data_IF_259929469953
#
_entry.id   IF_259929469953
#
_cell.length_a   1.000
_cell.length_b   1.000
_cell.length_c   1.000
_cell.angle_alpha   90.00
_cell.angle_beta   90.00
_cell.angle_gamma   90.00
#
_symmetry.space_group_name_H-M   'P 1'
#
loop_
_entity.id
_entity.type
_entity.pdbx_description
1 polymer ?
#
# COMPACT_ATOMS: atom_id res chain seq x y z
N UNK A 1 46.38 12.04 -44.54
CA UNK A 1 47.35 10.75 -44.55
C UNK A 1 46.77 10.20 -43.82
N UNK A 2 45.99 9.08 -43.43
CA UNK A 2 45.90 8.65 -43.01
C UNK A 2 47.05 7.51 -42.32
N UNK A 3 46.90 7.36 -40.57
CA UNK A 3 47.83 6.75 -39.64
C UNK A 3 47.39 5.66 -40.16
N UNK A 4 48.66 4.34 -40.53
CA UNK A 4 48.24 3.14 -40.36
C UNK A 4 48.71 2.60 -38.88
N UNK A 5 47.52 1.80 -38.64
CA UNK A 5 47.25 1.06 -37.46
C UNK A 5 49.08 0.46 -37.15
N UNK A 6 49.56 0.33 -36.10
CA UNK A 6 50.57 -0.67 -35.67
C UNK A 6 50.53 -2.37 -35.77
N UNK A 7 49.23 -2.57 -36.30
CA UNK A 7 49.16 -3.75 -36.64
C UNK A 7 49.09 -3.90 -38.14
N UNK A 8 49.05 -2.93 -38.87
CA UNK A 8 49.12 -2.71 -39.99
C UNK A 8 50.90 -2.36 -40.65
N UNK A 9 51.35 -2.09 -40.18
CA UNK A 9 52.93 -1.56 -39.97
C UNK A 9 53.28 -2.97 -40.08
N UNK A 10 53.17 -3.69 -38.86
CA UNK A 10 53.95 -5.09 -38.77
C UNK A 10 53.79 -6.26 -39.48
N UNK A 11 52.19 -5.97 -40.70
CA UNK A 11 52.18 -7.37 -41.66
C UNK A 11 52.73 -6.10 -42.96
N UNK A 12 52.89 -5.16 -42.85
CA UNK A 12 53.66 -4.58 -44.48
C UNK A 12 55.55 -4.83 -44.18
N UNK A 13 55.95 -4.95 -42.81
CA UNK A 13 57.05 -5.36 -42.57
C UNK A 13 57.35 -6.89 -42.56
N UNK A 14 56.45 -7.27 -42.67
CA UNK A 14 56.89 -9.08 -42.93
C UNK A 14 56.67 -9.61 -41.69
N UNK A 15 56.60 -9.14 -40.52
CA UNK A 15 56.91 -9.64 -39.08
C UNK A 15 55.42 -10.90 -38.84
N UNK A 16 54.28 -10.54 -39.71
CA UNK A 16 53.20 -11.04 -39.27
C UNK A 16 52.66 -11.68 -40.38
N UNK A 17 52.42 -13.30 -40.26
CA UNK A 17 51.59 -13.51 -41.86
C UNK A 17 49.74 -13.39 -41.59
N UNK A 18 49.28 -12.73 -42.90
CA UNK A 18 47.95 -12.36 -43.37
C UNK A 18 47.44 -13.73 -41.56
N UNK A 19 47.22 -14.90 -42.21
CA UNK A 19 46.48 -16.06 -41.30
C UNK A 19 46.88 -15.84 -40.23
N UNK A 20 47.83 -14.73 -39.34
CA UNK A 20 47.47 -14.66 -37.64
C UNK A 20 46.96 -13.93 -37.71
N UNK A 21 47.17 -12.85 -38.66
CA UNK A 21 46.13 -11.17 -38.25
C UNK A 21 45.00 -11.90 -38.23
N UNK A 22 44.44 -12.56 -39.65
CA UNK A 22 42.56 -12.96 -39.69
C UNK A 22 42.48 -13.86 -38.01
N UNK A 23 43.41 -14.66 -37.66
CA UNK A 23 43.24 -15.11 -36.39
C UNK A 23 42.87 -14.58 -35.21
N UNK A 24 43.90 -13.67 -35.39
CA UNK A 24 43.56 -12.28 -33.61
C UNK A 24 42.29 -11.47 -33.96
N UNK A 25 41.73 -11.05 -35.39
CA UNK A 25 40.36 -10.27 -35.58
C UNK A 25 39.43 -11.19 -35.15
N UNK A 26 39.28 -12.44 -35.59
CA UNK A 26 38.37 -13.41 -35.22
C UNK A 26 38.06 -13.57 -33.60
N UNK A 27 39.44 -14.12 -33.10
CA UNK A 27 38.93 -14.11 -31.27
C UNK A 27 38.49 -13.03 -30.77
N UNK A 28 39.18 -11.82 -31.19
CA UNK A 28 38.78 -10.47 -30.47
C UNK A 28 37.45 -10.20 -31.01
N UNK A 29 36.67 -10.61 -32.16
CA UNK A 29 35.05 -10.47 -32.44
C UNK A 29 34.34 -11.48 -31.61
N UNK A 30 34.84 -12.62 -31.87
CA UNK A 30 33.78 -13.69 -30.68
C UNK A 30 34.03 -13.15 -28.86
N UNK A 31 35.21 -12.54 -28.33
CA UNK A 31 35.00 -11.65 -27.13
C UNK A 31 34.38 -11.01 -27.23
N UNK A 32 34.20 -9.69 -27.60
CA UNK A 32 33.16 -8.56 -28.19
C UNK A 32 31.86 -9.29 -28.04
N UNK A 33 31.55 -10.08 -29.10
CA UNK A 33 30.03 -10.77 -28.68
C UNK A 33 29.83 -11.46 -27.81
N UNK A 34 30.61 -12.01 -26.94
CA UNK A 34 30.20 -12.72 -25.56
C UNK A 34 30.55 -11.68 -24.40
N UNK A 35 31.38 -10.77 -24.39
CA UNK A 35 31.51 -9.35 -23.48
C UNK A 35 30.12 -8.71 -23.66
N UNK A 36 29.17 -8.38 -25.15
CA UNK A 36 27.81 -7.75 -25.12
C UNK A 36 26.91 -8.46 -24.60
N UNK A 37 26.99 -9.87 -24.85
CA UNK A 37 25.50 -10.24 -24.74
C UNK A 37 25.50 -10.44 -22.57
N UNK A 38 26.88 -10.91 -22.18
CA UNK A 38 26.82 -10.73 -20.72
C UNK A 38 26.47 -9.14 -20.37
N UNK A 39 26.95 -8.16 -20.84
CA UNK A 39 26.25 -6.73 -20.57
C UNK A 39 24.63 -6.89 -20.62
N UNK A 40 24.29 -6.99 -21.79
CA UNK A 40 22.74 -7.37 -21.82
C UNK A 40 22.10 -8.25 -20.90
N UNK A 41 22.53 -9.01 -20.66
CA UNK A 41 22.23 -10.32 -19.68
C UNK A 41 22.20 -9.96 -18.31
N UNK A 42 23.11 -9.07 -17.89
CA UNK A 42 23.50 -8.20 -16.37
C UNK A 42 22.23 -6.98 -16.57
N UNK A 43 22.15 -6.14 -17.23
CA UNK A 43 21.19 -4.91 -18.06
C UNK A 43 19.90 -5.52 -17.87
N UNK A 44 19.47 -6.37 -17.80
CA UNK A 44 18.06 -7.32 -17.96
C UNK A 44 18.00 -7.58 -16.50
N UNK A 45 18.93 -8.64 -15.82
CA UNK A 45 18.58 -8.56 -14.58
C UNK A 45 18.60 -7.69 -13.63
N UNK A 46 19.35 -6.51 -13.91
CA UNK A 46 19.39 -4.92 -13.10
C UNK A 46 17.69 -4.60 -13.34
N UNK A 47 17.63 -4.32 -14.58
CA UNK A 47 16.11 -3.99 -14.70
C UNK A 47 14.71 -4.67 -13.72
N UNK A 48 14.86 -6.10 -13.74
CA UNK A 48 14.07 -6.85 -12.94
C UNK A 48 14.19 -6.77 -11.24
N UNK A 49 15.48 -6.30 -11.62
CA UNK A 49 15.45 -6.16 -9.40
C UNK A 49 15.19 -4.69 -9.47
N UNK A 50 15.37 -3.74 -10.48
CA UNK A 50 14.68 -2.32 -9.85
C UNK A 50 13.48 -2.55 -9.94
N UNK A 51 12.71 -2.94 -10.76
CA UNK A 51 11.12 -2.95 -10.59
C UNK A 51 10.36 -3.91 -9.54
N UNK A 52 11.02 -4.93 -9.05
CA UNK A 52 10.98 -5.71 -8.07
C UNK A 52 11.14 -4.60 -6.50
N UNK A 53 12.41 -4.24 -6.86
CA UNK A 53 12.23 -3.18 -5.55
C UNK A 53 11.74 -2.15 -5.61
N UNK A 54 11.25 -1.53 -6.58
CA UNK A 54 10.18 -0.63 -6.48
C UNK A 54 8.67 -0.58 -6.29
N UNK A 55 8.15 -1.95 -6.34
CA UNK A 55 7.04 -2.68 -6.22
C UNK A 55 7.39 -2.58 -4.30
N UNK A 56 8.32 -3.45 -3.78
CA UNK A 56 8.36 -4.04 -2.43
C UNK A 56 8.28 -2.90 -1.65
N UNK A 57 9.06 -1.43 -2.14
CA UNK A 57 9.05 -0.30 -1.59
C UNK A 57 8.12 0.28 -1.56
N UNK A 58 7.18 0.06 -2.65
CA UNK A 58 5.81 0.76 -2.45
C UNK A 58 5.06 0.05 -1.43
N UNK A 59 4.95 -1.14 -1.39
CA UNK A 59 3.92 -2.20 -0.62
C UNK A 59 4.62 -1.61 0.89
N UNK A 60 5.81 -1.62 1.08
CA UNK A 60 6.42 -1.05 2.41
C UNK A 60 5.79 0.38 3.12
N UNK A 61 5.75 1.66 1.69
CA UNK A 61 5.34 2.38 2.11
C UNK A 61 3.66 2.57 2.42
N UNK A 62 3.07 1.94 1.97
CA UNK A 62 1.72 1.72 1.77
C UNK A 62 1.21 1.47 3.52
N UNK A 63 2.19 0.00 3.40
CA UNK A 63 1.90 -0.45 5.26
C UNK A 63 2.21 0.06 6.20
N UNK A 64 3.12 1.22 6.06
CA UNK A 64 4.05 2.19 6.81
C UNK A 64 2.71 3.62 7.20
N UNK A 65 2.13 3.27 5.90
CA UNK A 65 0.97 4.92 6.15
C UNK A 65 -0.56 3.88 6.76
N UNK A 66 -0.63 3.00 6.53
CA UNK A 66 -1.93 2.47 7.09
C UNK A 66 -1.46 2.14 8.82
N UNK A 67 -0.36 2.11 9.21
CA UNK A 67 0.36 1.58 10.94
C UNK A 67 0.18 3.29 11.29
N UNK A 68 0.37 4.29 10.61
CA UNK A 68 0.70 5.57 11.16
C UNK A 68 -0.92 6.45 11.01
N UNK A 69 -1.84 5.83 10.17
CA UNK A 69 -3.27 5.91 10.34
C UNK A 69 -3.97 5.40 11.61
N UNK A 70 -3.76 4.14 11.39
CA UNK A 70 -4.05 3.36 12.84
C UNK A 70 -4.05 3.94 14.12
N UNK A 71 -2.23 4.45 14.31
CA UNK A 71 -1.76 5.26 15.21
C UNK A 71 -2.76 6.03 15.79
N UNK A 72 -2.84 6.74 14.69
CA UNK A 72 -3.29 8.25 14.85
C UNK A 72 -5.17 8.02 15.32
N UNK A 73 -5.38 7.18 14.74
CA UNK A 73 -6.66 6.86 15.54
C UNK A 73 -7.24 6.32 17.11
N UNK A 74 -5.97 5.56 17.35
CA UNK A 74 -5.94 4.92 18.42
C UNK A 74 -5.64 6.09 19.40
N UNK A 75 -4.81 7.15 19.46
CA UNK A 75 -4.54 8.11 20.03
C UNK A 75 -6.23 9.36 19.78
N UNK A 76 -6.60 9.07 18.74
CA UNK A 76 -7.76 10.05 18.78
C UNK A 76 -8.73 9.54 19.74
N UNK A 77 -9.22 7.93 19.72
CA UNK A 77 -9.72 7.30 20.57
C UNK A 77 -9.42 7.64 22.15
N UNK A 78 -8.54 7.28 22.65
CA UNK A 78 -7.76 7.26 23.86
C UNK A 78 -7.80 9.19 24.25
N UNK A 79 -7.68 9.85 23.85
CA UNK A 79 -7.54 11.63 23.84
C UNK A 79 -9.59 11.79 24.03
N UNK A 80 -10.12 11.06 23.31
CA UNK A 80 -11.46 11.81 23.48
C UNK A 80 -12.48 10.93 23.72
N UNK A 81 -12.37 9.74 24.92
CA UNK A 81 -12.83 8.50 25.25
C UNK A 81 -13.57 9.43 26.48
N UNK A 82 -14.96 8.71 26.94
CA UNK A 82 -15.75 9.63 27.56
C UNK A 82 -15.46 8.44 29.13
N UNK A 83 -14.99 8.20 30.15
CA UNK A 83 -15.33 7.28 31.08
C UNK A 83 -16.50 7.36 31.79
N UNK A 84 -17.54 6.76 31.66
CA UNK A 84 -18.70 6.36 32.15
C UNK A 84 -18.10 5.11 33.38
N UNK A 85 -18.23 6.62 34.46
CA UNK A 85 -17.99 5.55 35.49
C UNK A 85 -19.24 4.90 36.48
N UNK A 86 -20.34 5.01 35.71
CA UNK A 86 -21.24 4.19 36.80
C UNK A 86 -22.71 4.17 35.66
N UNK A 87 -22.42 3.00 34.91
CA UNK A 87 -23.47 2.66 33.76
C UNK A 87 -24.24 1.17 34.71
N UNK A 88 -25.53 1.45 35.01
CA UNK A 88 -26.66 0.85 35.69
C UNK A 88 -27.22 -0.22 34.17
N UNK A 89 -26.84 0.15 33.10
CA UNK A 89 -27.51 0.00 31.80
C UNK A 89 -26.71 -0.60 30.80
N UNK A 90 -27.20 -1.71 30.72
CA UNK A 90 -26.74 -2.86 29.29
C UNK A 90 -26.89 -2.01 27.79
N UNK A 91 -26.05 -1.51 27.20
CA UNK A 91 -26.26 -0.89 26.05
C UNK A 91 -25.51 -2.10 25.22
N UNK A 92 -26.18 -3.12 24.26
CA UNK A 92 -25.67 -4.12 23.36
C UNK A 92 -26.08 -3.83 22.42
N UNK A 93 -24.53 -3.93 21.68
CA UNK A 93 -24.32 -3.37 19.80
C UNK A 93 -23.77 -4.93 19.21
N UNK A 94 -23.73 -4.66 17.94
CA UNK A 94 -22.63 -5.44 17.46
C UNK A 94 -21.64 -5.11 16.40
N UNK A 95 -20.60 -5.97 16.99
CA UNK A 95 -19.00 -5.69 16.48
C UNK A 95 -19.16 -7.05 15.16
N UNK A 96 -18.70 -7.27 14.07
CA UNK A 96 -18.73 -8.15 12.97
C UNK A 96 -19.14 -9.19 13.63
N UNK A 97 -20.81 -9.25 13.53
CA UNK A 97 -21.52 -9.97 13.44
C UNK A 97 -21.24 -10.74 15.06
N UNK A 98 -20.95 -10.46 16.14
CA UNK A 98 -20.53 -10.65 17.60
C UNK A 98 -21.39 -9.61 18.49
N UNK A 99 -22.52 -9.94 19.08
CA UNK A 99 -23.17 -9.24 19.86
C UNK A 99 -22.48 -8.67 20.75
N UNK A 100 -22.19 -7.55 21.79
CA UNK A 100 -21.06 -6.99 22.57
C UNK A 100 -22.35 -6.08 23.63
N UNK A 101 -21.66 -6.02 24.69
CA UNK A 101 -22.26 -5.34 25.34
C UNK A 101 -21.38 -4.62 26.82
N UNK A 102 -22.13 -2.95 26.69
CA UNK A 102 -21.16 -1.99 27.50
C UNK A 102 -21.85 -1.29 28.36
N UNK A 103 -21.62 -1.34 30.02
CA UNK A 103 -22.43 -0.62 30.72
C UNK A 103 -22.59 0.88 30.79
N UNK A 104 -23.62 1.36 30.43
CA UNK A 104 -23.57 3.14 30.23
C UNK A 104 -24.35 3.44 31.27
N UNK A 105 -24.88 4.85 31.43
CA UNK A 105 -25.25 5.71 32.15
C UNK A 105 -26.98 5.63 31.09
N UNK A 106 -27.87 6.04 31.47
CA UNK A 106 -28.87 6.26 30.68
C UNK A 106 -28.75 8.09 29.82
N UNK A 107 -28.22 8.25 30.21
CA UNK A 107 -27.95 9.59 29.79
C UNK A 107 -26.48 9.48 28.52
N UNK A 108 -26.08 8.51 28.90
CA UNK A 108 -24.94 8.23 27.50
C UNK A 108 -25.54 7.09 26.68
N UNK A 109 -26.76 6.38 26.83
CA UNK A 109 -27.37 5.53 26.53
C UNK A 109 -28.63 6.66 25.22
N UNK A 110 -29.21 7.46 25.82
CA UNK A 110 -29.76 8.12 25.19
C UNK A 110 -29.21 9.24 24.18
N UNK A 111 -27.59 9.59 24.45
CA UNK A 111 -27.03 10.29 23.45
C UNK A 111 -26.21 9.30 22.31
N UNK A 112 -26.37 7.90 22.92
CA UNK A 112 -25.98 6.89 21.76
C UNK A 112 -26.82 7.27 20.74
N UNK A 113 -28.23 6.57 21.00
CA UNK A 113 -29.06 6.27 20.12
C UNK A 113 -29.70 7.75 19.34
N UNK A 114 -29.26 9.07 19.83
CA UNK A 114 -29.15 10.39 19.35
C UNK A 114 -28.15 10.05 18.15
N UNK A 115 -27.43 8.87 17.94
CA UNK A 115 -26.17 9.67 17.29
C UNK A 115 -24.76 10.75 17.47
N UNK A 116 -24.94 11.30 18.97
CA UNK A 116 -24.32 12.13 19.49
C UNK A 116 -22.92 11.69 19.83
N UNK A 117 -23.11 10.36 20.38
CA UNK A 117 -21.73 9.77 20.63
C UNK A 117 -21.76 8.21 20.32
N UNK A 118 -20.88 8.03 19.48
CA UNK A 118 -20.37 6.83 19.04
C UNK A 118 -19.73 5.38 19.86
N UNK A 119 -19.42 4.59 19.58
CA UNK A 119 -18.39 3.21 19.90
C UNK A 119 -17.38 3.19 19.33
N UNK A 120 -16.54 3.27 19.58
CA UNK A 120 -14.90 3.16 19.06
C UNK A 120 -14.40 1.31 19.06
N UNK A 121 -14.04 1.32 18.89
CA UNK A 121 -13.25 -0.02 18.94
C UNK A 121 -11.69 0.44 19.10
N UNK A 122 -11.22 0.32 20.30
CA UNK A 122 -9.72 0.25 20.73
C UNK A 122 -8.92 -1.27 20.43
N UNK A 123 -7.89 -1.02 19.88
CA UNK A 123 -7.27 -2.68 19.74
C UNK A 123 -5.80 -2.00 21.34
N UNK A 124 -5.99 -2.47 22.43
CA UNK A 124 -5.54 -2.04 23.41
C UNK A 124 -4.48 -3.68 23.14
N UNK A 125 -3.26 -3.35 22.74
CA UNK A 125 -2.08 -3.91 22.39
C UNK A 125 -2.29 -4.88 21.40
N UNK A 126 -0.95 -5.87 20.63
CA UNK A 126 -1.27 -6.63 20.07
C UNK A 126 -1.59 -8.12 20.19
N UNK A 127 -2.32 -7.95 21.39
CA UNK A 127 -2.42 -9.22 22.28
C UNK A 127 -3.79 -9.86 22.00
N UNK A 128 -4.52 -9.07 20.51
CA UNK A 128 -5.74 -8.68 20.28
C UNK A 128 -6.92 -8.63 21.15
N UNK A 129 -6.65 -8.18 22.58
CA UNK A 129 -7.86 -7.52 23.40
C UNK A 129 -8.53 -6.08 22.87
N UNK A 130 -9.38 -6.40 22.54
CA UNK A 130 -10.41 -5.08 22.28
C UNK A 130 -11.28 -4.56 23.12
N UNK A 131 -10.78 -3.55 23.81
CA UNK A 131 -11.59 -2.37 24.38
C UNK A 131 -12.73 -1.91 23.87
N UNK A 132 -13.61 -0.89 24.26
CA UNK A 132 -14.36 -0.23 23.64
C UNK A 132 -14.67 1.10 24.23
N UNK A 133 -14.51 1.84 23.47
CA UNK A 133 -14.35 3.36 23.99
C UNK A 133 -15.51 4.15 22.85
N UNK A 134 -16.18 5.06 24.40
CA UNK A 134 -17.20 5.94 23.97
C UNK A 134 -16.68 6.98 23.44
N UNK A 135 -16.53 7.91 22.60
CA UNK A 135 -16.36 8.86 22.05
C UNK A 135 -17.31 10.09 21.48
N UNK A 136 -17.26 11.09 21.19
CA UNK A 136 -18.21 12.32 20.34
C UNK A 136 -18.19 11.63 19.08
N UNK A 137 -19.19 11.78 18.42
CA UNK A 137 -19.80 11.83 17.05
C UNK A 137 -18.84 13.02 16.15
N UNK A 138 -18.72 13.70 16.48
CA UNK A 138 -17.05 14.64 15.79
C UNK A 138 -16.18 14.03 15.36
N UNK A 139 -15.69 13.10 16.92
CA UNK A 139 -14.54 12.52 16.65
C UNK A 139 -14.37 11.63 15.79
N UNK A 140 -15.70 10.26 16.08
CA UNK A 140 -16.34 9.21 15.24
C UNK A 140 -15.76 9.60 13.83
N UNK A 141 -16.59 10.21 12.83
CA UNK A 141 -16.96 11.16 12.15
C UNK A 141 -15.49 11.44 11.04
N UNK A 142 -14.84 12.23 12.17
CA UNK A 142 -12.61 11.79 11.33
C UNK A 142 -11.86 10.66 11.68
N UNK A 143 -12.67 9.40 12.64
CA UNK A 143 -12.11 8.54 12.37
C UNK A 143 -12.82 7.62 11.55
N UNK A 144 -14.17 7.64 10.88
CA UNK A 144 -14.38 7.08 10.15
C UNK A 144 -13.72 7.15 8.25
N UNK A 145 -13.47 8.32 8.18
CA UNK A 145 -12.86 9.39 6.91
C UNK A 145 -11.24 8.37 6.62
N UNK A 146 -10.56 8.26 8.37
CA UNK A 146 -9.07 7.44 8.00
C UNK A 146 -9.05 6.45 7.85
N UNK A 147 -9.91 5.42 9.02
CA UNK A 147 -10.53 3.88 9.33
C UNK A 147 -11.63 3.64 9.63
N UNK A 148 -12.29 3.13 8.81
CA UNK A 148 -14.11 2.85 8.97
C UNK A 148 -13.68 1.80 10.08
N UNK A 149 -12.99 0.72 9.34
CA UNK A 149 -13.13 0.03 10.66
C UNK A 149 -12.74 -0.05 12.20
N UNK A 150 -12.66 1.23 12.32
CA UNK A 150 -12.13 1.54 13.78
C UNK A 150 -13.82 2.35 14.81
N UNK A 151 -14.97 2.24 13.92
CA UNK A 151 -15.80 2.36 14.42
C UNK A 151 -17.40 1.03 14.48
N UNK A 152 -17.59 1.26 15.66
CA UNK A 152 -18.52 0.05 15.58
C UNK A 152 -19.63 0.20 15.95
N UNK A 153 -20.33 1.77 16.22
CA UNK A 153 -21.62 2.26 16.37
C UNK A 153 -21.57 3.51 15.69
N UNK A 154 -21.94 3.93 14.98
CA UNK A 154 -22.67 5.40 14.73
C UNK A 154 -23.54 5.78 14.36
N UNK A 155 -24.76 5.99 14.87
CA UNK A 155 -26.09 6.00 15.03
C UNK A 155 -26.58 7.30 13.56
N UNK A 156 -25.29 8.13 13.52
CA UNK A 156 -25.39 9.14 12.25
C UNK A 156 -25.07 8.85 11.27
N UNK A 157 -23.98 7.51 11.08
CA UNK A 157 -23.62 6.79 9.50
C UNK A 157 -24.82 6.02 9.38
N UNK A 158 -26.21 5.84 9.96
CA UNK A 158 -27.18 4.91 9.56
C UNK A 158 -27.86 5.29 8.54
N UNK A 159 -27.82 6.59 8.14
CA UNK A 159 -28.37 7.48 7.65
C UNK A 159 -27.87 7.65 6.08
N UNK A 160 -26.73 7.03 5.52
CA UNK A 160 -25.88 7.28 4.26
C UNK A 160 -25.91 6.23 3.49
N UNK A 161 -25.82 4.95 4.32
CA UNK A 161 -25.82 3.46 3.56
C UNK A 161 -27.18 2.88 3.01
N UNK A 162 -28.16 3.93 2.85
CA UNK A 162 -29.03 3.57 2.23
C UNK A 162 -28.76 4.62 0.63
N UNK A 163 -28.00 4.45 0.23
CA UNK A 163 -27.73 4.63 -1.56
C UNK A 163 -27.47 3.56 -2.46
N UNK A 164 -28.38 2.25 -1.66
CA UNK A 164 -28.68 1.18 -2.90
C UNK A 164 -29.38 1.80 -3.90
N UNK A 165 -28.76 1.75 -5.45
CA UNK A 165 -28.77 2.09 -6.93
C UNK A 165 -28.31 3.22 -7.34
N UNK A 166 -26.87 2.98 -7.45
CA UNK A 166 -26.25 3.96 -8.62
C UNK A 166 -26.55 3.24 -10.02
N UNK A 167 -27.87 3.80 -10.88
CA UNK A 167 -28.15 3.26 -12.26
C UNK A 167 -27.35 3.24 -12.99
N UNK A 168 -26.37 3.69 -13.26
CA UNK A 168 -25.15 3.86 -14.31
C UNK A 168 -24.20 2.68 -14.26
N UNK A 169 -24.75 1.52 -13.91
CA UNK A 169 -24.17 -0.41 -14.71
C UNK A 169 -24.62 -0.65 -15.94
N UNK A 170 -25.54 0.06 -16.45
CA UNK A 170 -25.76 0.36 -17.99
C UNK A 170 -25.27 1.14 -18.84
N UNK A 171 -24.26 1.45 -18.57
CA UNK A 171 -23.27 2.37 -19.61
C UNK A 171 -21.75 1.14 -19.53
N UNK A 172 -22.19 0.28 -20.30
CA UNK A 172 -20.70 -0.46 -21.22
C UNK A 172 -20.07 0.36 -21.73
N UNK A 173 -18.89 1.00 -21.36
CA UNK A 173 -18.16 1.55 -22.19
C UNK A 173 -17.68 0.43 -23.73
N UNK A 174 -17.87 0.93 -24.56
CA UNK A 174 -17.60 0.64 -25.60
C UNK A 174 -16.44 0.77 -25.46
N UNK A 175 -15.46 -0.73 -26.18
CA UNK A 175 -14.40 -1.26 -26.69
C UNK A 175 -14.18 -0.85 -28.31
N UNK A 176 -13.92 0.50 -28.50
CA UNK A 176 -13.55 0.74 -30.27
C UNK A 176 -13.26 2.48 -29.72
N UNK A 177 -11.98 2.38 -29.60
CA UNK A 177 -11.46 3.87 -30.84
C UNK A 177 -9.83 3.67 -30.48
N UNK A 178 -8.96 2.80 -31.56
CA UNK A 178 -7.99 3.21 -31.85
C UNK A 178 -7.56 4.43 -32.29
N UNK A 179 -7.32 5.50 -32.25
CA UNK A 179 -6.60 6.66 -33.28
C UNK A 179 -5.91 7.24 -32.43
#
# INVERSE_FOLDING_TARGET
MAKLTLQEQLLQAGLVTSKKMAKVQRTAKKSRVQAREAREAVEKNKKVQLERDKQLSEQQKQAVLAKEFKAQVKQLIEMNRINVSKGDIGFNFTDNNVIKKIDVDKLTQTQLINGRLAIARLVINNSGECEYAIIPASVADKIAQRDADSIVVNSALSQEEQDEDDPYADFKVPDDLMW
#
